data_IF_712598997238
#
_entry.id   IF_712598997238
#
_cell.length_a   1.000
_cell.length_b   1.000
_cell.length_c   1.000
_cell.angle_alpha   90.00
_cell.angle_beta   90.00
_cell.angle_gamma   90.00
#
_symmetry.space_group_name_H-M   'P 1'
#
loop_
_entity.id
_entity.type
_entity.pdbx_description
1 polymer ?
#
# COMPACT_ATOMS: atom_id res chain seq x y z
N UNK A 1 2.80 15.25 -22.21
CA UNK A 1 3.70 15.30 -21.40
C UNK A 1 3.11 13.98 -20.49
N UNK A 2 2.19 14.02 -19.54
CA UNK A 2 1.67 13.24 -19.04
C UNK A 2 1.26 11.75 -19.78
N UNK A 3 0.40 11.70 -20.49
CA UNK A 3 0.15 10.50 -21.39
C UNK A 3 1.60 9.73 -21.68
N UNK A 4 2.45 10.71 -22.35
CA UNK A 4 3.84 9.58 -22.64
C UNK A 4 4.55 9.03 -21.11
N UNK A 5 3.89 9.71 -20.26
CA UNK A 5 4.96 9.28 -19.19
C UNK A 5 4.31 8.18 -18.57
N UNK A 6 2.82 8.02 -18.56
CA UNK A 6 2.05 7.17 -18.33
C UNK A 6 2.11 5.52 -19.14
N UNK A 7 2.38 5.97 -20.80
CA UNK A 7 2.33 4.24 -21.85
C UNK A 7 3.74 4.57 -22.29
N UNK A 8 4.64 5.17 -22.04
CA UNK A 8 6.13 4.98 -22.53
C UNK A 8 7.03 4.69 -21.54
N UNK A 9 6.87 4.39 -19.86
CA UNK A 9 7.55 3.92 -19.13
C UNK A 9 7.32 2.73 -18.78
N UNK A 10 7.63 1.91 -17.76
CA UNK A 10 7.83 0.68 -17.19
C UNK A 10 6.97 1.38 -15.66
N UNK A 11 6.51 0.00 -14.95
CA UNK A 11 5.22 0.64 -14.21
C UNK A 11 6.30 0.91 -12.71
N UNK A 12 7.45 0.64 -12.92
CA UNK A 12 8.31 1.47 -11.52
C UNK A 12 8.42 2.69 -11.65
N UNK A 13 8.60 3.28 -13.12
CA UNK A 13 8.97 5.02 -12.68
C UNK A 13 7.47 5.82 -12.90
N UNK A 14 6.11 4.78 -12.69
CA UNK A 14 4.99 5.42 -12.85
C UNK A 14 5.19 5.60 -10.85
N UNK A 15 4.98 4.72 -10.33
CA UNK A 15 4.84 4.48 -9.06
C UNK A 15 6.03 5.62 -8.10
N UNK A 16 7.01 6.24 -8.71
CA UNK A 16 7.86 7.65 -8.38
C UNK A 16 6.70 8.67 -8.54
N UNK A 17 6.03 8.98 -8.96
CA UNK A 17 4.97 9.66 -8.99
C UNK A 17 4.06 9.80 -7.58
N UNK A 18 3.92 8.93 -6.69
CA UNK A 18 3.41 8.58 -5.36
C UNK A 18 4.31 9.72 -4.55
N UNK A 19 5.41 9.92 -4.76
CA UNK A 19 6.24 10.89 -3.87
C UNK A 19 6.02 12.07 -4.11
N UNK A 20 6.24 12.52 -5.11
CA UNK A 20 5.35 14.06 -4.85
C UNK A 20 3.99 14.43 -5.00
N UNK A 21 2.83 13.11 -5.10
CA UNK A 21 1.76 13.22 -5.29
C UNK A 21 1.41 13.49 -3.73
N UNK A 22 2.46 12.49 -3.07
CA UNK A 22 2.27 12.64 -1.58
C UNK A 22 2.60 13.91 -0.79
N UNK A 23 3.75 14.90 -1.46
CA UNK A 23 4.42 15.92 -0.80
C UNK A 23 3.27 17.06 -1.16
N UNK A 24 2.34 17.15 -2.35
CA UNK A 24 1.41 18.12 -2.79
C UNK A 24 0.53 17.76 -1.70
N UNK A 25 -0.05 16.54 -1.53
CA UNK A 25 -1.08 16.26 -0.06
C UNK A 25 -0.69 16.80 0.91
N UNK A 26 0.70 16.87 1.91
CA UNK A 26 0.83 17.45 2.52
C UNK A 26 1.00 18.71 2.76
N UNK A 27 1.06 19.87 1.58
CA UNK A 27 0.87 20.93 1.29
C UNK A 27 -0.25 21.11 1.43
N UNK A 28 -1.65 20.26 1.28
CA UNK A 28 -3.02 20.70 1.48
C UNK A 28 -3.87 20.32 0.20
N UNK A 29 -3.24 20.15 -0.91
CA UNK A 29 -3.93 20.22 -2.32
C UNK A 29 -4.71 19.12 -2.17
N UNK A 30 -5.84 19.71 -2.57
CA UNK A 30 -7.20 18.73 -2.20
C UNK A 30 -7.14 17.46 -3.75
N UNK A 31 -7.01 17.43 -4.64
CA UNK A 31 -6.76 16.48 -5.52
C UNK A 31 -5.78 14.88 -5.16
N UNK A 32 -4.74 15.87 -4.62
CA UNK A 32 -3.23 14.95 -4.04
C UNK A 32 -3.80 13.97 -2.71
N UNK A 33 -4.89 15.00 -2.10
CA UNK A 33 -5.12 14.54 -0.74
C UNK A 33 -6.55 12.99 -0.92
N UNK A 34 -7.76 13.39 -2.05
CA UNK A 34 -8.31 12.98 -2.83
C UNK A 34 -7.49 11.34 -2.70
N UNK A 35 -6.35 11.49 -3.74
CA UNK A 35 -5.22 10.30 -4.75
C UNK A 35 -5.04 9.18 -3.18
N UNK A 36 -4.85 9.93 -2.09
CA UNK A 36 -4.10 9.46 -0.85
C UNK A 36 -5.28 8.65 -0.25
N UNK A 37 -6.55 9.16 -0.21
CA UNK A 37 -7.71 8.49 0.26
C UNK A 37 -8.02 7.27 -0.45
N UNK A 38 -8.05 7.41 -1.89
CA UNK A 38 -8.70 6.42 -2.45
C UNK A 38 -7.44 5.21 -2.59
N UNK A 39 -6.19 5.84 -2.56
CA UNK A 39 -5.47 5.01 -2.40
C UNK A 39 -5.36 3.60 -1.30
N UNK A 40 -5.81 4.06 -0.03
CA UNK A 40 -6.42 3.62 1.06
C UNK A 40 -7.21 2.73 0.91
N UNK A 41 -8.35 3.17 0.09
CA UNK A 41 -9.78 2.62 -0.04
C UNK A 41 -8.97 1.53 -0.94
N UNK A 42 -8.50 2.03 -1.70
CA UNK A 42 -8.47 0.61 -3.01
C UNK A 42 -7.76 -0.77 -1.68
N UNK A 43 -6.23 -0.27 -0.94
CA UNK A 43 -5.70 -1.40 -0.67
C UNK A 43 -6.64 -2.22 0.40
N UNK A 44 -7.55 -1.42 0.88
CA UNK A 44 -8.57 -1.88 1.93
C UNK A 44 -9.15 -2.96 1.71
N UNK A 45 -9.98 -2.51 -0.14
CA UNK A 45 -11.17 -3.83 -1.04
C UNK A 45 -9.93 -4.79 -1.04
N UNK A 46 -8.41 -4.71 -1.93
CA UNK A 46 -7.69 -5.87 -1.36
C UNK A 46 -7.93 -6.58 -0.43
N UNK A 47 -7.35 -6.09 0.43
CA UNK A 47 -7.70 -6.79 2.19
C UNK A 47 -9.16 -7.35 2.08
N UNK A 48 -9.94 -6.95 1.91
CA UNK A 48 -11.40 -7.50 2.26
C UNK A 48 -11.55 -8.61 1.02
N UNK A 49 -11.30 -8.52 -0.32
CA UNK A 49 -11.34 -9.70 -1.36
C UNK A 49 -10.29 -10.56 -0.40
N UNK A 50 -9.24 -10.57 0.08
CA UNK A 50 -8.67 -11.94 0.82
C UNK A 50 -9.30 -12.36 2.08
N UNK A 51 -10.33 -11.27 2.55
CA UNK A 51 -11.00 -12.20 3.90
C UNK A 51 -12.41 -12.59 3.26
N UNK A 52 -12.71 -12.03 2.26
CA UNK A 52 -13.75 -12.85 1.59
C UNK A 52 -13.23 -14.21 1.25
N UNK A 53 -12.47 -14.73 1.21
CA UNK A 53 -11.62 -16.01 0.64
C UNK A 53 -11.71 -16.65 1.50
N UNK A 54 -10.70 -16.30 2.33
CA UNK A 54 -9.80 -17.06 3.38
C UNK A 54 -10.55 -17.02 4.60
N UNK A 55 -11.42 -16.34 4.92
CA UNK A 55 -12.36 -16.36 6.56
C UNK A 55 -11.93 -15.11 6.85
N UNK A 56 -12.77 -13.85 8.27
CA UNK A 56 -11.90 -13.05 8.71
C UNK A 56 -10.55 -13.84 9.70
N UNK A 57 -9.93 -13.24 9.38
CA UNK A 57 -8.49 -13.08 9.78
C UNK A 57 -7.75 -11.89 10.25
N UNK A 58 -7.12 -11.92 10.92
CA UNK A 58 -6.17 -10.54 11.20
C UNK A 58 -5.37 -9.99 10.05
N UNK A 59 -5.59 -8.87 9.75
CA UNK A 59 -4.68 -7.90 8.43
C UNK A 59 -4.03 -7.30 8.66
N UNK A 60 -2.86 -7.79 8.24
CA UNK A 60 -1.32 -7.03 8.14
C UNK A 60 -0.94 -6.11 7.23
N UNK A 61 -0.48 -5.02 7.29
CA UNK A 61 -0.18 -4.60 5.79
C UNK A 61 0.96 -3.69 5.52
N UNK A 62 1.96 -4.11 4.76
CA UNK A 62 3.36 -3.74 4.56
C UNK A 62 3.81 -3.14 3.40
N UNK A 63 4.87 -2.36 3.13
CA UNK A 63 5.13 -1.35 1.92
C UNK A 63 5.48 -0.18 2.66
N UNK A 64 5.85 0.45 1.24
CA UNK A 64 6.25 1.67 1.89
C UNK A 64 5.60 2.93 1.30
N UNK A 65 4.37 2.44 0.94
CA UNK A 65 3.14 3.25 0.40
C UNK A 65 2.22 3.74 1.29
N UNK A 66 1.97 3.33 2.89
CA UNK A 66 1.71 3.33 3.82
C UNK A 66 2.03 5.02 4.58
N UNK A 67 3.63 4.65 4.19
CA UNK A 67 4.53 5.83 4.78
C UNK A 67 4.34 7.25 4.23
N UNK A 68 3.44 7.35 3.52
CA UNK A 68 3.24 8.69 2.20
C UNK A 68 2.72 9.78 2.71
N UNK A 69 1.63 9.20 3.60
CA UNK A 69 0.72 10.33 3.83
C UNK A 69 -0.53 9.48 4.73
N UNK A 70 -0.53 10.19 6.27
CA UNK A 70 -1.60 9.72 7.26
C UNK A 70 -3.28 9.36 6.59
N UNK A 71 -3.51 10.07 5.46
CA UNK A 71 -4.84 9.97 5.06
C UNK A 71 -4.94 8.21 4.33
N UNK A 72 -3.50 7.65 4.58
CA UNK A 72 -4.09 6.54 3.48
C UNK A 72 -3.58 5.36 4.55
N UNK A 73 -3.93 5.53 5.47
CA UNK A 73 -3.80 4.84 6.92
C UNK A 73 -5.03 5.07 7.36
N UNK A 74 -5.50 6.36 7.44
CA UNK A 74 -7.23 6.83 7.84
C UNK A 74 -8.01 6.07 6.90
N UNK A 75 -7.82 6.22 5.60
CA UNK A 75 -8.71 5.43 4.61
C UNK A 75 -8.91 3.43 4.36
N UNK A 76 -7.68 3.04 4.66
CA UNK A 76 -7.68 1.48 5.28
C UNK A 76 -8.58 1.68 6.32
N UNK A 77 -8.33 2.08 7.62
CA UNK A 77 -8.98 1.73 8.64
C UNK A 77 -10.40 1.98 8.14
N UNK A 78 -11.10 3.03 8.12
CA UNK A 78 -12.57 2.89 7.35
C UNK A 78 -13.10 2.27 6.86
N UNK A 79 -12.27 1.38 6.09
CA UNK A 79 -13.11 0.30 5.42
C UNK A 79 -12.62 -1.27 5.50
N UNK A 80 -12.05 -1.53 6.80
CA UNK A 80 -11.74 -2.64 7.33
C UNK A 80 -12.43 -3.09 8.33
N UNK A 81 -13.01 -4.43 8.52
CA UNK A 81 -14.13 -5.03 9.54
C UNK A 81 -13.54 -4.84 10.80
N UNK A 82 -11.99 -4.42 10.74
CA UNK A 82 -10.72 -4.73 12.36
C UNK A 82 -9.65 -4.02 12.03
N UNK A 83 -9.12 -3.59 13.19
CA UNK A 83 -8.01 -3.09 12.75
C UNK A 83 -6.89 -3.41 12.38
N UNK A 84 -6.27 -2.95 11.32
CA UNK A 84 -5.49 -3.47 10.94
C UNK A 84 -3.95 -3.10 11.51
N UNK A 85 -3.00 -4.29 11.49
CA UNK A 85 -1.34 -4.12 11.70
C UNK A 85 -0.57 -3.22 10.73
N UNK A 86 0.91 -2.53 11.19
CA UNK A 86 1.72 -2.24 10.05
C UNK A 86 3.35 -2.93 10.55
N UNK A 87 3.50 -4.28 10.18
CA UNK A 87 4.55 -4.64 11.01
C UNK A 87 5.80 -4.10 10.35
N UNK A 88 7.04 -4.01 10.75
CA UNK A 88 7.74 -4.03 10.07
C UNK A 88 8.44 -5.49 9.71
N UNK A 89 8.61 -5.74 8.57
CA UNK A 89 9.62 -7.29 8.09
C UNK A 89 10.48 -7.25 7.38
N UNK A 90 11.60 -8.12 7.82
CA UNK A 90 12.83 -8.48 7.26
C UNK A 90 12.61 -9.64 5.78
N UNK A 91 11.93 -9.26 5.15
CA UNK A 91 11.48 -9.68 3.43
C UNK A 91 13.20 -11.18 3.41
N UNK A 92 13.72 -10.43 3.32
CA UNK A 92 15.48 -11.38 3.29
C UNK A 92 15.38 -12.26 3.87
N UNK A 93 15.43 -11.58 5.85
CA UNK A 93 15.88 -12.96 6.61
C UNK A 93 14.69 -13.89 6.63
N UNK A 94 13.39 -13.57 5.85
CA UNK A 94 12.02 -14.78 5.83
C UNK A 94 12.72 -15.64 5.02
N UNK A 95 12.74 -15.02 3.42
CA UNK A 95 13.20 -16.08 2.54
C UNK A 95 14.45 -16.70 2.87
N UNK A 96 15.84 -16.40 3.74
CA UNK A 96 16.79 -17.01 4.00
C UNK A 96 16.25 -17.85 5.03
N UNK A 97 15.21 -17.99 6.06
CA UNK A 97 14.76 -19.01 6.68
C UNK A 97 13.71 -20.04 5.65
N UNK A 98 12.79 -19.66 4.69
CA UNK A 98 12.17 -20.68 4.23
C UNK A 98 13.27 -21.45 3.42
N UNK A 99 13.86 -20.74 2.39
CA UNK A 99 15.19 -21.90 1.76
C UNK A 99 15.58 -22.44 2.59
N UNK A 100 16.26 -22.34 4.09
CA UNK A 100 17.22 -23.36 5.18
C UNK A 100 16.04 -24.45 5.55
N UNK A 101 14.35 -23.88 5.79
CA UNK A 101 13.76 -24.98 5.99
C UNK A 101 13.62 -26.11 4.76
N UNK A 102 13.17 -25.70 3.44
CA UNK A 102 13.22 -26.66 2.71
C UNK A 102 14.27 -27.95 2.13
N UNK A 103 15.55 -27.20 2.38
CA UNK A 103 16.89 -28.07 2.42
C UNK A 103 17.03 -29.03 3.62
N UNK A 104 16.31 -28.84 5.06
CA UNK A 104 16.71 -30.00 5.82
C UNK A 104 15.41 -30.59 5.17
#
# INVERSE_FOLDING_TARGET
VVKGFIYGTDRGRIGTLAKPVAEAAHEGDPVALQLMSEAGAEIARLAQALIARAGQKPVAIVGGVVLLHPAIKAAIAANLPGPPTYPQIDAALAAARIAFDTLA
#
